data_IF_641440082024
#
_entry.id   IF_641440082024
#
_cell.length_a   1.000
_cell.length_b   1.000
_cell.length_c   1.000
_cell.angle_alpha   90.00
_cell.angle_beta   90.00
_cell.angle_gamma   90.00
#
_symmetry.space_group_name_H-M   'P 1'
#
loop_
_entity.id
_entity.type
_entity.pdbx_description
1 polymer ?
#
# COMPACT_ATOMS: atom_id res chain seq x y z
N UNK A 1 -1.03 -3.51 19.14
CA UNK A 1 -0.46 -2.04 18.38
C UNK A 1 0.69 -1.76 19.00
N UNK A 2 0.96 -2.02 19.51
CA UNK A 2 2.38 -1.41 20.29
C UNK A 2 3.95 -2.25 20.12
N UNK A 3 3.64 -3.57 20.11
CA UNK A 3 4.80 -4.45 19.84
C UNK A 3 4.93 -4.01 18.20
N UNK A 4 3.83 -4.14 17.25
CA UNK A 4 4.21 -3.79 15.98
C UNK A 4 5.01 -2.67 15.67
N UNK A 5 4.90 -1.48 16.38
CA UNK A 5 5.03 -0.20 16.31
C UNK A 5 6.97 -0.18 16.72
N UNK A 6 7.24 -0.78 18.04
CA UNK A 6 8.55 -0.98 18.13
C UNK A 6 9.39 -1.98 17.49
N UNK A 7 8.61 -3.13 16.71
CA UNK A 7 9.30 -3.85 15.70
C UNK A 7 9.96 -3.48 14.51
N UNK A 8 9.20 -1.94 14.48
CA UNK A 8 9.40 -1.19 12.91
C UNK A 8 8.35 -2.04 12.22
N UNK A 9 7.69 -2.57 12.40
CA UNK A 9 6.07 -2.86 11.46
C UNK A 9 5.64 -2.50 11.43
N UNK A 10 4.94 -1.61 11.94
CA UNK A 10 3.78 -0.20 11.83
C UNK A 10 4.49 0.75 12.01
N UNK A 11 4.23 1.95 11.42
CA UNK A 11 5.14 3.28 11.24
C UNK A 11 6.93 3.18 10.95
N UNK A 12 6.97 2.27 10.48
CA UNK A 12 8.68 1.85 10.16
C UNK A 12 8.44 2.32 8.82
N UNK A 13 10.10 3.41 8.60
CA UNK A 13 10.65 4.05 7.44
C UNK A 13 9.49 5.04 7.05
N UNK A 14 8.57 5.54 8.24
CA UNK A 14 8.00 7.28 7.44
C UNK A 14 9.38 8.23 7.98
N UNK A 15 9.42 9.07 7.58
CA UNK A 15 10.13 10.10 6.78
C UNK A 15 9.55 11.13 8.32
N UNK A 16 11.25 11.42 8.84
CA UNK A 16 10.90 12.49 10.31
C UNK A 16 11.18 13.60 9.94
N UNK A 17 10.08 14.13 10.56
CA UNK A 17 10.10 15.76 9.88
C UNK A 17 10.43 16.57 11.48
N UNK A 18 11.65 17.12 11.53
CA UNK A 18 11.78 18.38 13.06
C UNK A 18 12.65 19.43 12.87
N UNK A 19 13.29 19.76 11.59
CA UNK A 19 13.44 20.84 11.48
C UNK A 19 12.74 22.14 11.35
N UNK A 20 12.45 23.40 11.81
CA UNK A 20 11.41 24.62 12.03
C UNK A 20 11.46 24.61 10.10
N UNK A 21 12.49 24.79 9.83
CA UNK A 21 12.21 25.18 8.05
C UNK A 21 11.14 23.86 7.28
N UNK A 22 11.30 22.99 7.59
CA UNK A 22 10.55 21.75 7.29
C UNK A 22 8.80 21.90 7.48
N UNK A 23 8.94 22.00 9.32
CA UNK A 23 7.26 22.09 9.64
C UNK A 23 7.18 22.94 9.28
N UNK A 24 7.63 24.65 8.36
CA UNK A 24 7.09 25.65 7.96
C UNK A 24 6.83 25.20 6.72
N UNK A 25 7.73 24.76 5.94
CA UNK A 25 7.33 24.23 4.82
C UNK A 25 5.62 23.21 4.67
N UNK A 26 5.60 22.20 5.44
CA UNK A 26 4.26 21.69 5.23
C UNK A 26 3.46 22.37 5.99
N UNK A 27 3.51 23.16 6.69
CA UNK A 27 2.45 23.91 7.39
C UNK A 27 1.68 24.67 6.31
N UNK A 28 2.94 25.31 5.77
CA UNK A 28 2.15 26.34 4.13
C UNK A 28 1.50 25.22 2.96
N UNK A 29 1.84 23.94 2.77
CA UNK A 29 1.66 22.84 1.81
C UNK A 29 -0.06 22.75 3.00
N UNK A 30 -0.30 22.08 3.87
CA UNK A 30 -1.51 21.68 4.22
C UNK A 30 -2.52 22.68 4.10
N UNK A 31 -1.68 24.14 4.82
CA UNK A 31 -2.92 25.54 4.58
C UNK A 31 -3.08 25.42 3.32
N UNK A 32 -2.60 25.30 2.13
CA UNK A 32 -2.84 25.25 0.54
C UNK A 32 -3.84 24.22 0.50
N UNK A 33 -3.81 23.12 0.71
CA UNK A 33 -4.33 21.85 0.75
C UNK A 33 -6.03 22.17 1.06
N UNK A 34 -5.28 22.03 2.43
CA UNK A 34 -6.76 21.39 3.31
C UNK A 34 -7.34 22.53 4.20
N UNK A 35 -6.94 23.90 4.29
CA UNK A 35 -7.33 24.96 4.95
C UNK A 35 -6.95 24.62 6.61
N UNK A 36 -5.43 23.64 6.71
CA UNK A 36 -5.24 22.99 8.11
C UNK A 36 -4.03 23.51 8.31
N UNK A 37 -3.67 23.66 9.47
CA UNK A 37 -2.41 23.89 9.87
C UNK A 37 -1.65 23.17 11.48
N UNK A 38 -0.55 22.45 11.83
CA UNK A 38 -0.45 21.54 12.52
C UNK A 38 0.51 22.73 13.17
N UNK A 39 0.02 22.67 14.85
CA UNK A 39 1.11 22.94 15.89
C UNK A 39 2.36 21.97 16.07
N UNK A 40 2.53 21.08 15.69
CA UNK A 40 3.23 19.80 16.05
C UNK A 40 5.34 20.75 15.46
N UNK A 41 5.95 20.47 16.20
CA UNK A 41 7.46 21.01 16.25
C UNK A 41 8.07 19.84 15.79
N UNK A 42 7.23 18.73 15.55
CA UNK A 42 8.02 17.28 14.99
C UNK A 42 7.15 16.24 14.68
N UNK A 43 7.41 15.68 13.43
CA UNK A 43 6.13 14.34 13.14
C UNK A 43 6.58 13.96 11.99
N UNK A 44 6.03 12.22 11.84
CA UNK A 44 6.27 11.45 10.69
C UNK A 44 5.47 11.35 9.80
N UNK A 45 5.74 11.64 8.28
CA UNK A 45 5.18 11.73 7.42
C UNK A 45 5.77 10.29 6.31
N UNK A 46 4.58 10.21 6.03
CA UNK A 46 4.39 8.29 4.89
C UNK A 46 4.62 9.41 3.29
N UNK A 47 4.41 8.22 2.60
CA UNK A 47 5.11 8.45 1.17
C UNK A 47 4.05 9.58 0.32
N UNK A 48 3.23 9.52 1.02
CA UNK A 48 2.22 10.82 0.36
C UNK A 48 2.25 12.40 1.26
N UNK A 49 3.06 12.24 2.07
CA UNK A 49 3.24 13.50 3.06
C UNK A 49 1.88 13.45 4.58
N UNK A 50 1.13 12.44 4.79
CA UNK A 50 0.17 12.28 5.45
C UNK A 50 1.20 11.66 6.79
N UNK A 51 0.50 12.36 7.62
CA UNK A 51 1.39 12.34 9.28
C UNK A 51 0.20 11.67 10.15
N UNK A 52 0.49 10.05 11.00
CA UNK A 52 -0.65 9.82 11.88
C UNK A 52 -0.48 10.98 12.83
N UNK A 53 0.50 11.50 13.39
CA UNK A 53 0.19 12.41 14.66
C UNK A 53 -0.44 13.33 13.96
N UNK A 54 -0.08 14.38 13.35
CA UNK A 54 -1.14 15.40 12.74
C UNK A 54 -2.33 14.84 12.45
N UNK A 55 -2.94 13.61 11.93
CA UNK A 55 -3.92 13.29 12.01
C UNK A 55 -4.99 13.27 13.10
N UNK A 56 -4.09 12.29 13.96
CA UNK A 56 -4.61 12.71 15.52
C UNK A 56 -5.02 14.18 15.91
N UNK A 57 -4.02 15.39 16.17
CA UNK A 57 -3.85 16.53 16.37
C UNK A 57 -5.50 17.32 16.10
N UNK A 58 -5.47 17.05 14.90
CA UNK A 58 -6.32 16.92 14.22
C UNK A 58 -8.01 16.89 14.19
N UNK A 59 -7.78 15.75 14.73
CA UNK A 59 -9.30 14.82 14.67
C UNK A 59 -9.52 14.66 12.93
N UNK A 60 -8.87 14.09 12.40
CA UNK A 60 -9.28 13.69 11.01
C UNK A 60 -7.86 13.29 10.16
N UNK A 61 -8.33 11.68 10.38
CA UNK A 61 -7.12 10.75 9.73
C UNK A 61 -7.27 10.86 8.10
N UNK A 62 -8.29 11.65 7.32
CA UNK A 62 -8.52 11.93 6.07
C UNK A 62 -7.93 13.21 5.52
N UNK A 63 -7.75 13.96 6.16
CA UNK A 63 -6.94 15.14 6.30
C UNK A 63 -6.56 15.58 4.57
N UNK A 64 -5.45 15.03 4.38
CA UNK A 64 -4.59 14.59 2.89
C UNK A 64 -5.47 13.48 1.92
N UNK A 65 -7.04 12.94 2.25
CA UNK A 65 -7.43 12.17 1.36
C UNK A 65 -8.86 12.12 2.21
N UNK A 66 -9.20 13.78 1.11
CA UNK A 66 -10.45 14.16 1.36
C UNK A 66 -12.10 13.04 0.70
N UNK A 67 -12.76 12.76 1.31
CA UNK A 67 -13.51 11.44 1.24
C UNK A 67 -12.95 10.04 0.71
N UNK A 68 -11.45 9.83 0.64
CA UNK A 68 -11.07 8.39 0.31
C UNK A 68 -10.88 8.26 -0.90
N UNK A 69 -11.09 9.35 -1.57
CA UNK A 69 -11.27 9.34 -3.17
C UNK A 69 -9.79 9.73 -3.78
N UNK A 70 -9.77 11.25 -4.15
CA UNK A 70 -8.59 12.43 -4.25
C UNK A 70 -7.42 12.38 -2.98
N UNK A 71 -6.48 11.18 -3.44
CA UNK A 71 -5.38 11.19 -2.33
C UNK A 71 -5.22 12.65 -2.84
N UNK A 72 -4.90 13.72 -2.04
CA UNK A 72 -3.99 14.86 -1.74
C UNK A 72 -2.27 14.22 -1.26
N UNK A 73 -1.34 14.76 -1.65
CA UNK A 73 0.04 14.42 -1.18
C UNK A 73 1.39 16.31 -0.97
N UNK A 74 1.87 16.10 -0.10
CA UNK A 74 2.65 17.13 0.43
C UNK A 74 4.41 16.00 0.21
N UNK A 75 5.18 16.68 -0.88
CA UNK A 75 6.46 16.38 -0.97
C UNK A 75 7.54 17.39 -0.14
N UNK A 76 7.96 16.66 0.70
CA UNK A 76 9.54 17.60 1.20
C UNK A 76 10.73 17.44 0.88
N UNK A 77 10.97 15.92 0.27
CA UNK A 77 12.08 15.39 0.22
C UNK A 77 11.69 14.05 -0.74
N UNK A 78 12.62 13.74 -2.03
CA UNK A 78 12.49 12.42 -2.59
C UNK A 78 12.47 11.02 -1.98
N UNK A 79 13.05 11.15 -0.25
CA UNK A 79 13.53 10.77 0.10
C UNK A 79 11.96 9.36 0.84
N UNK A 80 10.97 9.97 0.65
CA UNK A 80 9.80 9.77 0.89
C UNK A 80 9.12 8.65 -0.10
N UNK A 81 9.88 8.44 -1.62
CA UNK A 81 9.71 6.94 -2.36
C UNK A 81 9.55 5.99 -1.43
N UNK A 82 10.58 5.88 -0.44
CA UNK A 82 10.59 4.34 0.36
C UNK A 82 9.79 4.09 1.87
N UNK A 83 9.18 5.20 2.02
CA UNK A 83 8.35 5.43 3.03
C UNK A 83 7.19 4.24 2.53
N UNK A 84 5.94 3.86 3.72
CA UNK A 84 4.84 2.98 3.22
C UNK A 84 3.86 4.54 2.59
N UNK A 85 2.76 3.78 2.58
CA UNK A 85 1.42 5.08 2.79
C UNK A 85 0.43 4.14 3.18
N UNK A 86 0.14 4.88 4.45
CA UNK A 86 -1.06 5.02 5.19
C UNK A 86 -2.16 5.00 4.71
N UNK A 87 -3.28 4.34 5.76
CA UNK A 87 -4.68 4.66 5.36
C UNK A 87 -4.92 4.05 4.16
N UNK A 88 -4.48 3.24 3.14
CA UNK A 88 -4.87 2.70 1.71
C UNK A 88 -6.21 2.87 1.34
N UNK A 89 -6.56 3.54 0.49
CA UNK A 89 -8.30 3.76 0.23
C UNK A 89 -8.03 2.74 -1.18
N UNK A 90 -7.11 3.19 -1.93
CA UNK A 90 -6.43 2.15 -2.86
C UNK A 90 -5.49 1.64 -3.41
N UNK A 91 -5.70 0.10 -3.64
CA UNK A 91 -4.29 -0.34 -3.75
C UNK A 91 -3.27 0.57 -5.15
N UNK A 92 -3.46 1.18 -5.63
CA UNK A 92 -2.60 1.61 -6.57
C UNK A 92 -2.07 2.77 -6.61
N UNK A 93 -2.54 3.85 -5.32
CA UNK A 93 -2.17 4.77 -4.98
C UNK A 93 -0.34 4.69 -4.60
N UNK A 94 -0.10 3.96 -3.86
CA UNK A 94 0.95 3.93 -3.90
C UNK A 94 2.35 3.70 -4.72
N UNK A 95 1.71 2.93 -5.62
CA UNK A 95 2.54 2.57 -6.87
C UNK A 95 2.59 3.87 -7.67
N UNK A 96 1.83 4.78 -7.83
CA UNK A 96 1.52 5.80 -8.49
C UNK A 96 2.45 6.95 -8.07
N UNK A 97 2.48 7.38 -6.34
CA UNK A 97 3.52 8.10 -6.20
C UNK A 97 4.61 7.87 -6.05
N UNK A 98 4.71 6.49 -5.63
CA UNK A 98 6.25 6.19 -6.30
C UNK A 98 6.90 6.79 -7.62
N UNK A 99 6.25 5.93 -8.60
CA UNK A 99 6.72 6.13 -10.18
C UNK A 99 6.96 7.68 -10.12
N UNK A 100 5.91 8.65 -9.20
CA UNK A 100 6.06 10.01 -10.16
C UNK A 100 7.15 10.32 -9.44
N UNK A 101 7.44 10.27 -7.81
CA UNK A 101 8.93 10.76 -7.48
C UNK A 101 10.09 10.31 -7.87
N UNK A 102 9.93 8.57 -8.28
CA UNK A 102 11.22 8.41 -9.25
C UNK A 102 11.58 8.80 -10.14
N UNK A 103 10.65 9.17 -11.11
CA UNK A 103 10.72 10.18 -12.77
C UNK A 103 11.01 11.16 -12.66
N UNK A 104 10.97 12.00 -11.43
CA UNK A 104 10.60 13.07 -11.23
C UNK A 104 11.99 13.61 -10.13
N UNK A 105 12.73 12.57 -9.71
CA UNK A 105 13.77 12.50 -8.58
C UNK A 105 14.89 13.77 -8.78
N UNK A 106 15.14 14.16 -9.63
CA UNK A 106 16.56 15.35 -9.29
C UNK A 106 15.13 16.89 -9.69
N UNK A 107 13.95 17.06 -10.53
CA UNK A 107 13.43 18.34 -10.05
C UNK A 107 12.73 18.25 -8.75
N UNK A 108 12.27 17.57 -8.46
CA UNK A 108 11.29 17.08 -6.69
C UNK A 108 12.99 17.75 -5.82
N UNK A 109 14.10 16.97 -6.25
CA UNK A 109 15.40 17.34 -5.43
C UNK A 109 15.21 19.07 -5.32
N UNK A 110 15.51 19.36 -6.45
CA UNK A 110 16.13 20.93 -6.40
C UNK A 110 14.56 21.76 -5.75
N UNK A 111 13.39 21.32 -6.31
CA UNK A 111 12.21 22.30 -5.70
C UNK A 111 12.05 22.05 -4.13
N UNK A 112 12.04 20.62 -3.57
CA UNK A 112 12.31 20.32 -1.95
C UNK A 112 13.33 21.06 -1.29
N UNK A 113 14.25 21.62 -1.79
CA UNK A 113 15.35 22.13 -1.20
C UNK A 113 14.87 23.69 -0.59
N UNK A 114 13.49 24.01 -1.33
CA UNK A 114 13.31 25.79 -0.82
C UNK A 114 11.62 25.45 -0.50
N UNK A 115 11.17 24.87 -0.95
CA UNK A 115 9.71 24.76 -0.81
C UNK A 115 8.84 23.67 -0.80
N UNK A 116 7.91 22.82 -0.48
CA UNK A 116 7.39 21.94 -0.17
C UNK A 116 6.69 21.72 -1.79
N UNK A 117 6.81 20.23 -2.10
CA UNK A 117 5.78 20.45 -3.77
C UNK A 117 4.57 20.01 -3.23
N UNK A 118 3.34 20.37 -3.52
CA UNK A 118 1.80 20.17 -3.16
C UNK A 118 1.01 19.20 -4.32
N UNK A 119 -0.40 18.65 -3.98
CA UNK A 119 -0.36 18.24 -5.36
C UNK A 119 -1.49 17.21 -4.94
N UNK A 120 -1.97 16.63 -5.75
CA UNK A 120 -3.68 15.86 -5.92
C UNK A 120 -3.42 15.23 -6.47
N UNK A 121 -4.06 13.27 -6.49
CA UNK A 121 -3.76 12.20 -7.50
C UNK A 121 -5.65 13.02 -7.89
N UNK A 122 -5.29 13.29 -9.36
CA UNK A 122 -6.88 13.76 -9.49
C UNK A 122 -7.43 12.32 -10.37
N UNK A 123 -8.60 12.23 -10.01
CA UNK A 123 -9.73 11.36 -10.68
C UNK A 123 -10.83 12.17 -11.30
N UNK A 124 -11.67 11.26 -11.94
CA UNK A 124 -12.71 12.10 -12.59
C UNK A 124 -13.94 11.76 -11.75
N UNK A 125 -13.90 11.27 -10.87
CA UNK A 125 -14.74 10.86 -9.56
C UNK A 125 -14.52 11.86 -8.19
N UNK A 126 -15.10 13.04 -8.02
CA UNK A 126 -15.03 13.44 -6.61
C UNK A 126 -15.19 13.04 -5.61
N UNK A 127 -16.54 12.19 -5.77
CA UNK A 127 -17.50 11.28 -4.72
C UNK A 127 -17.69 10.22 -5.12
N UNK A 128 -17.18 8.88 -4.61
CA UNK A 128 -18.16 7.93 -4.66
C UNK A 128 -19.31 7.48 -4.26
N UNK A 129 -20.97 7.28 -4.66
CA UNK A 129 -22.22 7.49 -4.09
C UNK A 129 -22.46 5.89 -4.71
N UNK A 130 -21.88 5.25 -5.21
CA UNK A 130 -22.47 3.46 -5.41
C UNK A 130 -20.86 2.80 -6.06
N UNK A 131 -20.78 1.88 -5.57
CA UNK A 131 -19.56 0.90 -6.38
C UNK A 131 -19.92 0.95 -8.07
N UNK A 132 -20.92 1.59 -8.55
CA UNK A 132 -21.00 1.50 -9.82
C UNK A 132 -19.90 2.82 -10.49
N UNK A 133 -19.63 3.51 -9.64
CA UNK A 133 -18.99 5.03 -9.85
C UNK A 133 -18.01 4.43 -10.26
N UNK A 134 -16.93 2.99 -9.30
CA UNK A 134 -15.49 2.63 -9.53
C UNK A 134 -15.01 2.34 -10.51
N UNK A 135 -16.50 1.91 -11.67
CA UNK A 135 -15.78 1.49 -13.10
C UNK A 135 -15.75 2.71 -14.49
N UNK A 136 -16.26 4.09 -13.92
CA UNK A 136 -15.74 5.56 -14.46
C UNK A 136 -14.49 5.72 -13.87
N UNK A 137 -13.57 5.49 -13.18
CA UNK A 137 -12.03 5.28 -12.49
C UNK A 137 -11.40 4.83 -13.16
N UNK A 138 -11.04 5.35 -14.61
CA UNK A 138 -9.95 4.79 -15.70
C UNK A 138 -8.91 5.43 -15.72
N UNK A 139 -8.72 6.92 -15.18
CA UNK A 139 -7.44 7.34 -15.54
C UNK A 139 -7.39 8.26 -13.51
N UNK A 140 -6.17 8.21 -13.60
CA UNK A 140 -5.60 8.80 -12.73
C UNK A 140 -4.39 9.87 -13.71
N UNK A 141 -4.91 10.93 -13.04
CA UNK A 141 -3.40 11.98 -13.55
C UNK A 141 -2.89 13.08 -11.92
N UNK A 142 -2.21 13.06 -11.76
CA UNK A 142 -1.14 13.60 -11.05
C UNK A 142 -0.80 15.30 -11.34
N UNK A 143 -1.55 16.18 -10.39
CA UNK A 143 -1.73 17.59 -10.30
C UNK A 143 -0.79 17.77 -9.62
N UNK A 144 0.68 18.41 -9.68
CA UNK A 144 1.75 19.30 -8.91
C UNK A 144 1.94 20.17 -8.87
N UNK A 145 1.90 21.26 -7.86
CA UNK A 145 3.19 22.25 -7.95
C UNK A 145 3.57 22.79 -6.40
N UNK A 146 4.62 23.92 -6.35
CA UNK A 146 4.84 24.31 -5.27
C UNK A 146 4.07 25.28 -4.52
N UNK A 147 4.57 25.16 -3.57
CA UNK A 147 3.28 26.21 -2.34
C UNK A 147 3.02 28.01 -3.21
N UNK A 148 4.33 28.18 -3.70
CA UNK A 148 4.37 29.55 -4.39
C UNK A 148 4.14 29.40 -5.93
N UNK A 149 3.37 28.52 -6.39
CA UNK A 149 2.94 28.49 -7.58
C UNK A 149 3.88 28.29 -8.64
N UNK A 150 5.37 27.66 -8.35
CA UNK A 150 6.66 28.30 -9.08
C UNK A 150 6.15 27.13 -10.39
N UNK A 151 5.65 25.94 -10.73
CA UNK A 151 5.30 25.18 -12.16
C UNK A 151 4.59 25.78 -12.62
N UNK A 152 3.80 26.28 -12.30
CA UNK A 152 2.87 27.06 -12.94
C UNK A 152 3.13 28.37 -13.73
N UNK A 153 3.84 29.25 -12.74
CA UNK A 153 4.76 30.25 -13.01
C UNK A 153 5.64 30.26 -14.34
N UNK A 154 6.35 29.21 -14.20
CA UNK A 154 7.22 28.48 -15.55
C UNK A 154 6.98 28.16 -16.69
N UNK A 155 6.10 27.52 -16.49
CA UNK A 155 5.14 27.00 -17.48
C UNK A 155 4.63 29.08 -18.49
N UNK A 156 3.99 29.87 -17.50
CA UNK A 156 3.56 30.96 -18.05
C UNK A 156 5.02 31.56 -18.70
N UNK A 157 6.08 31.41 -17.85
CA UNK A 157 6.92 32.38 -18.38
C UNK A 157 7.74 31.69 -19.57
N UNK A 158 7.61 30.81 -19.84
CA UNK A 158 8.19 29.63 -21.18
C UNK A 158 7.19 30.06 -22.17
N UNK A 159 5.57 30.06 -22.37
CA UNK A 159 4.23 30.43 -23.18
C UNK A 159 4.73 32.04 -23.67
N UNK A 160 5.24 32.67 -22.53
CA UNK A 160 5.62 34.34 -22.79
C UNK A 160 6.88 34.18 -23.38
N UNK A 161 8.02 33.65 -23.16
CA UNK A 161 9.28 33.39 -23.70
C UNK A 161 8.85 32.97 -25.33
N UNK A 162 7.99 31.84 -25.53
CA UNK A 162 8.15 31.44 -27.08
C UNK A 162 7.18 32.78 -27.67
N UNK A 163 6.33 33.10 -27.41
CA UNK A 163 5.26 34.11 -27.79
C UNK A 163 6.21 35.29 -28.06
N UNK A 164 7.22 36.06 -27.27
CA UNK A 164 8.07 37.02 -27.32
C UNK A 164 8.78 37.02 -28.46
N UNK A 165 9.18 35.63 -28.78
CA UNK A 165 10.37 34.64 -30.16
C UNK A 165 9.69 34.69 -31.17
N UNK A 166 8.04 34.29 -31.51
CA UNK A 166 7.46 33.93 -32.89
C UNK A 166 6.69 35.02 -32.91
N UNK A 167 5.59 35.61 -32.26
CA UNK A 167 5.11 36.28 -32.98
C UNK A 167 5.42 38.08 -33.30
N UNK A 168 4.70 38.59 -34.18
CA UNK A 168 5.34 39.77 -35.05
C UNK A 168 4.93 40.96 -34.10
N UNK A 169 6.14 41.89 -33.48
CA UNK A 169 5.83 43.07 -32.57
C UNK A 169 6.02 42.41 -31.15
N UNK A 170 5.96 41.38 -30.87
CA UNK A 170 6.07 41.10 -29.72
C UNK A 170 7.56 41.27 -28.89
N UNK A 171 8.62 41.69 -29.51
CA UNK A 171 9.63 42.32 -28.97
C UNK A 171 9.80 42.95 -28.37
N UNK A 172 8.87 44.27 -28.60
CA UNK A 172 8.87 45.62 -28.15
C UNK A 172 7.70 45.98 -27.63
N UNK A 173 7.11 44.77 -27.23
CA UNK A 173 6.04 44.85 -26.55
C UNK A 173 6.05 44.96 -24.62
N UNK A 174 5.91 46.13 -24.34
CA UNK A 174 6.36 46.37 -22.85
C UNK A 174 5.70 46.04 -21.69
N UNK A 175 4.16 45.59 -22.39
CA UNK A 175 3.54 44.98 -21.24
C UNK A 175 3.65 43.42 -21.22
N UNK A 176 4.25 43.15 -22.07
CA UNK A 176 4.92 41.54 -22.03
C UNK A 176 5.91 41.54 -21.51
N UNK A 177 6.81 42.34 -21.57
CA UNK A 177 8.10 42.24 -20.71
C UNK A 177 8.13 42.64 -19.50
N UNK A 178 7.43 43.32 -19.05
CA UNK A 178 6.91 43.35 -18.19
C UNK A 178 6.25 42.58 -17.26
N UNK A 179 5.03 41.76 -17.79
CA UNK A 179 5.08 40.82 -16.99
C UNK A 179 6.03 39.64 -17.33
N UNK A 180 6.88 39.16 -17.74
CA UNK A 180 7.94 38.10 -18.05
C UNK A 180 8.48 38.48 -17.00
N UNK A 181 9.07 39.60 -16.34
CA UNK A 181 9.90 40.48 -15.64
C UNK A 181 9.53 39.90 -13.76
N UNK A 182 8.02 40.16 -14.06
CA UNK A 182 7.32 39.63 -12.76
C UNK A 182 7.21 38.62 -12.14
N UNK A 183 6.90 37.84 -13.73
CA UNK A 183 6.96 36.51 -13.29
C UNK A 183 8.23 35.84 -13.36
N UNK A 184 9.09 36.19 -13.84
CA UNK A 184 10.34 35.66 -13.80
C UNK A 184 11.56 35.87 -12.38
N UNK A 185 10.54 36.81 -11.64
CA UNK A 185 10.88 37.30 -10.39
C UNK A 185 10.59 36.08 -8.99
N UNK A 186 9.54 35.40 -9.48
CA UNK A 186 8.98 34.52 -8.60
C UNK A 186 9.55 33.13 -9.10
N UNK A 187 9.93 32.59 -9.93
CA UNK A 187 9.76 31.38 -10.64
C UNK A 187 11.75 31.11 -10.78
N UNK A 188 12.85 32.58 -10.69
CA UNK A 188 14.18 32.35 -10.74
C UNK A 188 14.42 32.06 -12.35
N UNK A 189 15.41 31.90 -12.81
CA UNK A 189 16.06 31.54 -14.40
C UNK A 189 15.19 30.00 -14.88
N UNK A 190 14.37 29.99 -15.37
CA UNK A 190 13.82 28.98 -15.71
C UNK A 190 14.71 28.55 -16.96
N UNK A 191 15.06 29.16 -17.85
CA UNK A 191 16.24 29.11 -19.38
C UNK A 191 17.58 28.53 -18.56
N UNK A 192 18.22 28.47 -18.06
CA UNK A 192 18.98 27.84 -17.36
C UNK A 192 18.82 26.55 -16.49
N UNK A 193 17.51 26.44 -15.45
CA UNK A 193 17.09 25.00 -14.91
C UNK A 193 15.41 25.05 -15.39
N UNK A 194 15.22 24.32 -16.11
CA UNK A 194 14.13 24.69 -16.47
C UNK A 194 13.14 23.34 -15.11
N UNK A 195 12.40 23.89 -14.89
CA UNK A 195 11.38 23.25 -13.77
C UNK A 195 10.34 22.24 -14.14
N UNK A 196 10.71 21.47 -15.16
CA UNK A 196 9.15 20.56 -15.62
C UNK A 196 9.04 18.91 -14.83
N UNK A 197 7.73 19.04 -14.01
CA UNK A 197 7.13 17.43 -14.16
C UNK A 197 6.98 16.92 -14.74
N UNK A 198 6.98 15.64 -15.07
CA UNK A 198 6.66 14.76 -15.86
C UNK A 198 4.95 14.60 -15.37
N UNK A 199 3.83 14.65 -16.06
CA UNK A 199 3.01 14.48 -15.47
C UNK A 199 2.32 13.30 -16.22
N UNK A 200 2.28 11.99 -15.83
CA UNK A 200 2.13 10.90 -16.51
C UNK A 200 0.39 9.98 -16.18
N UNK A 201 -0.07 10.29 -17.29
CA UNK A 201 -1.51 9.48 -16.64
C UNK A 201 -1.19 7.92 -16.95
N UNK A 202 -1.89 7.71 -15.47
CA UNK A 202 -1.72 6.13 -14.85
C UNK A 202 -3.04 5.88 -15.45
N UNK A 203 -3.21 4.75 -16.31
CA UNK A 203 -4.19 3.91 -16.64
C UNK A 203 -4.40 2.81 -15.87
N UNK A 204 -4.93 2.72 -14.89
CA UNK A 204 -5.12 1.33 -13.71
C UNK A 204 -6.51 0.72 -13.68
N UNK A 205 -6.88 -0.23 -14.48
CA UNK A 205 -8.40 -0.63 -14.80
C UNK A 205 -9.04 -1.40 -13.78
N UNK A 206 -7.74 -2.28 -13.18
CA UNK A 206 -7.77 -3.03 -11.71
C UNK A 206 -6.92 -2.72 -10.52
N UNK A 207 -7.80 -2.82 -9.48
CA UNK A 207 -7.06 -2.33 -8.61
C UNK A 207 -8.29 -2.77 -7.03
N UNK A 208 -7.80 -2.63 -6.28
CA UNK A 208 -8.80 -2.89 -5.02
C UNK A 208 -9.42 -1.44 -4.24
N UNK A 209 -10.01 -1.17 -3.44
CA UNK A 209 -10.42 0.11 -2.80
C UNK A 209 -11.20 -0.91 -1.69
N UNK A 210 -10.56 0.27 -0.56
CA UNK A 210 -11.30 0.09 1.09
C UNK A 210 -12.69 0.14 1.18
N UNK A 211 -13.47 0.92 -0.15
CA UNK A 211 -14.96 1.49 0.08
C UNK A 211 -15.70 0.58 -0.01
N UNK A 212 -17.31 0.79 0.16
CA UNK A 212 -17.96 -0.54 0.35
C UNK A 212 -17.67 -1.67 0.63
N UNK A 213 -17.21 -1.89 1.72
CA UNK A 213 -15.98 -3.05 2.34
C UNK A 213 -15.56 -3.74 2.18
N UNK A 214 -14.37 -3.44 0.94
CA UNK A 214 -13.61 -4.11 0.36
C UNK A 214 -14.41 -4.56 -1.05
N UNK A 215 -13.62 -4.11 -2.25
CA UNK A 215 -14.02 -4.44 -3.79
C UNK A 215 -12.81 -4.83 -4.46
N UNK A 216 -12.75 -5.65 -5.03
CA UNK A 216 -11.42 -6.24 -6.27
C UNK A 216 -12.25 -5.92 -7.29
N UNK A 217 -11.61 -5.02 -7.92
CA UNK A 217 -12.18 -4.56 -9.76
C UNK A 217 -11.11 -5.07 -10.67
N UNK A 218 -11.47 -6.02 -11.46
CA UNK A 218 -10.77 -7.02 -12.50
C UNK A 218 -11.74 -6.27 -14.10
N UNK A 219 -11.90 -5.34 -14.44
CA UNK A 219 -12.54 -4.79 -15.78
C UNK A 219 -11.73 -5.10 -16.67
N UNK A 220 -10.20 -5.28 -16.73
CA UNK A 220 -9.39 -5.53 -17.65
C UNK A 220 -8.71 -6.68 -17.62
N UNK A 221 -9.91 -7.57 -18.02
CA UNK A 221 -9.06 -9.27 -18.23
C UNK A 221 -9.85 -9.88 -18.97
N UNK A 222 -9.60 -11.03 -19.08
CA UNK A 222 -10.20 -12.08 -20.43
C UNK A 222 -11.94 -12.29 -19.91
N UNK A 223 -11.82 -12.38 -18.62
CA UNK A 223 -13.62 -12.44 -18.32
C UNK A 223 -13.30 -11.52 -16.63
N UNK A 224 -13.82 -10.32 -17.39
CA UNK A 224 -13.90 -9.28 -16.62
C UNK A 224 -14.84 -9.63 -14.54
N UNK A 225 -14.75 -9.37 -13.95
CA UNK A 225 -15.12 -9.71 -12.56
C UNK A 225 -15.04 -8.65 -10.93
N UNK A 226 -15.58 -8.43 -10.70
CA UNK A 226 -15.82 -7.75 -9.31
C UNK A 226 -15.91 -8.83 -8.03
N UNK A 227 -14.94 -8.60 -7.09
CA UNK A 227 -15.00 -9.43 -6.05
C UNK A 227 -15.20 -8.69 -4.81
N UNK A 228 -16.40 -9.37 -3.63
CA UNK A 228 -16.72 -8.32 -2.91
C UNK A 228 -16.01 -8.72 -1.66
N UNK A 229 -15.33 -8.33 -0.91
CA UNK A 229 -14.77 -8.50 0.63
C UNK A 229 -15.99 -8.50 1.36
N UNK A 230 -16.81 -7.33 1.38
CA UNK A 230 -17.92 -7.07 2.18
C UNK A 230 -19.25 -7.64 1.32
N UNK A 231 -20.04 -6.95 1.84
CA UNK A 231 -21.51 -7.07 1.22
C UNK A 231 -21.71 -6.76 -0.61
N UNK A 232 -22.06 -7.75 -0.96
CA UNK A 232 -22.50 -7.61 -2.44
C UNK A 232 -23.52 -6.65 -2.74
N UNK A 233 -22.82 -5.68 -3.80
CA UNK A 233 -23.77 -4.40 -3.73
C UNK A 233 -25.10 -4.75 -4.24
N UNK A 234 -26.07 -3.65 -4.26
CA UNK A 234 -27.77 -3.86 -4.73
C UNK A 234 -27.51 -3.35 -5.79
N UNK A 235 -27.95 -3.67 -6.82
CA UNK A 235 -28.21 -3.32 -8.11
C UNK A 235 -27.19 -3.93 -9.58
N UNK A 236 -27.84 -3.63 -10.74
CA UNK A 236 -26.85 -3.69 -11.77
C UNK A 236 -25.29 -3.06 -12.00
N UNK A 237 -24.61 -4.07 -11.96
CA UNK A 237 -23.05 -3.74 -11.88
C UNK A 237 -22.35 -3.60 -13.70
N UNK A 238 -21.63 -2.50 -13.83
CA UNK A 238 -21.06 -2.53 -15.07
C UNK A 238 -20.07 -3.78 -15.61
N UNK A 239 -19.96 -4.92 -14.58
CA UNK A 239 -19.41 -5.90 -15.17
C UNK A 239 -20.47 -6.97 -14.90
N UNK A 240 -20.01 -8.16 -16.08
CA UNK A 240 -20.95 -9.50 -16.25
C UNK A 240 -21.06 -10.29 -14.69
N UNK A 241 -19.76 -10.31 -13.82
CA UNK A 241 -19.41 -11.62 -13.10
C UNK A 241 -19.15 -10.42 -11.65
N UNK A 242 -19.84 -10.66 -10.52
CA UNK A 242 -20.16 -10.52 -9.19
C UNK A 242 -19.92 -11.18 -8.39
N UNK A 243 -19.21 -11.90 -7.34
CA UNK A 243 -18.87 -12.37 -6.26
C UNK A 243 -18.06 -12.20 -4.94
N UNK A 244 -18.69 -12.81 -4.36
CA UNK A 244 -18.42 -12.17 -2.69
C UNK A 244 -17.00 -13.66 -2.05
N UNK A 245 -16.31 -13.32 -1.41
CA UNK A 245 -15.18 -14.19 -0.65
C UNK A 245 -15.85 -15.76 -0.35
N UNK A 246 -16.81 -15.71 -0.45
CA UNK A 246 -17.93 -17.11 -0.14
C UNK A 246 -17.86 -18.14 -1.06
N UNK A 247 -17.82 -17.58 -2.33
CA UNK A 247 -18.07 -18.06 -3.49
C UNK A 247 -16.74 -18.61 -4.12
N UNK A 248 -15.79 -19.28 -3.11
CA UNK A 248 -14.68 -19.71 -3.60
C UNK A 248 -14.65 -20.62 -4.88
N UNK A 249 -15.25 -21.51 -5.21
CA UNK A 249 -15.35 -22.11 -6.35
C UNK A 249 -15.15 -21.31 -7.57
N UNK A 250 -16.21 -20.11 -7.49
CA UNK A 250 -16.13 -19.03 -8.75
C UNK A 250 -14.94 -18.19 -8.42
N UNK A 251 -14.55 -18.03 -7.68
CA UNK A 251 -13.21 -17.22 -7.36
C UNK A 251 -12.04 -18.26 -8.12
N UNK A 252 -12.36 -19.31 -7.78
CA UNK A 252 -10.97 -20.21 -7.90
C UNK A 252 -10.95 -20.37 -10.14
N UNK A 253 -11.94 -20.54 -10.34
CA UNK A 253 -12.54 -20.74 -11.74
C UNK A 253 -12.12 -19.21 -12.43
N UNK A 254 -12.48 -18.29 -11.82
CA UNK A 254 -12.13 -16.90 -12.46
C UNK A 254 -10.44 -16.42 -12.30
N UNK A 255 -9.62 -17.25 -11.16
CA UNK A 255 -8.22 -17.08 -11.30
C UNK A 255 -7.81 -17.85 -12.27
N UNK A 256 -8.17 -19.13 -12.35
CA UNK A 256 -7.45 -20.09 -13.51
C UNK A 256 -8.25 -19.97 -14.72
N UNK A 257 -8.81 -19.30 -14.99
CA UNK A 257 -9.07 -18.50 -16.30
C UNK A 257 -9.06 -17.44 -16.72
N UNK A 258 -8.68 -16.72 -15.65
CA UNK A 258 -7.45 -15.63 -16.63
C UNK A 258 -6.21 -15.92 -16.03
N UNK A 259 -5.67 -17.08 -16.12
CA UNK A 259 -4.37 -17.04 -15.80
C UNK A 259 -3.78 -16.43 -14.18
N UNK A 260 -4.28 -15.89 -13.38
CA UNK A 260 -3.84 -14.77 -12.88
C UNK A 260 -3.37 -15.91 -11.16
N UNK A 261 -3.70 -16.73 -10.71
CA UNK A 261 -2.90 -17.30 -10.13
C UNK A 261 -2.30 -18.67 -10.29
N UNK A 262 -1.45 -19.25 -9.64
CA UNK A 262 -0.84 -20.77 -10.11
C UNK A 262 -0.46 -21.48 -8.44
N UNK A 263 -0.54 -22.87 -8.81
CA UNK A 263 0.01 -23.60 -7.80
C UNK A 263 1.43 -23.47 -6.58
N UNK A 264 1.93 -22.75 -5.75
CA UNK A 264 2.92 -22.90 -5.09
C UNK A 264 4.32 -23.69 -5.38
N UNK A 265 3.89 -24.79 -5.68
CA UNK A 265 4.49 -26.15 -6.12
C UNK A 265 5.40 -25.70 -7.18
N UNK A 266 4.44 -25.24 -8.00
CA UNK A 266 4.60 -25.12 -9.78
C UNK A 266 6.15 -23.99 -9.79
N UNK A 267 6.03 -23.10 -8.93
CA UNK A 267 7.13 -21.66 -8.77
C UNK A 267 8.23 -22.62 -9.33
N UNK A 268 9.00 -22.35 -10.16
CA UNK A 268 10.57 -22.31 -10.37
C UNK A 268 11.39 -21.86 -9.37
N UNK A 269 12.21 -21.83 -8.42
CA UNK A 269 13.37 -21.17 -7.75
C UNK A 269 13.09 -21.32 -6.44
N UNK A 270 11.94 -21.80 -5.16
CA UNK A 270 11.43 -21.78 -4.57
C UNK A 270 11.52 -23.08 -3.35
N UNK A 271 11.79 -23.00 -2.23
CA UNK A 271 11.21 -24.14 -1.17
C UNK A 271 9.50 -24.18 -1.37
N UNK A 272 9.07 -24.61 -1.79
CA UNK A 272 7.61 -24.93 -1.83
C UNK A 272 7.06 -25.30 -0.84
N UNK A 273 7.91 -26.56 0.40
CA UNK A 273 7.99 -27.36 1.40
C UNK A 273 7.83 -26.74 2.75
N UNK A 274 8.90 -25.72 2.14
CA UNK A 274 9.52 -24.03 3.48
C UNK A 274 8.05 -23.84 3.56
N UNK A 275 7.20 -23.14 2.75
CA UNK A 275 6.37 -22.09 2.72
C UNK A 275 5.65 -22.56 3.22
N UNK A 276 4.82 -24.44 2.67
CA UNK A 276 3.38 -24.71 3.06
C UNK A 276 3.85 -25.10 4.08
N UNK A 277 4.91 -25.44 5.44
CA UNK A 277 5.14 -25.55 6.69
C UNK A 277 4.72 -24.53 7.50
N UNK A 278 5.47 -22.95 6.87
CA UNK A 278 5.21 -21.90 7.55
C UNK A 278 4.15 -21.51 7.77
N UNK A 279 3.16 -21.76 6.64
CA UNK A 279 1.84 -21.98 6.65
C UNK A 279 1.36 -22.41 7.33
N UNK A 280 1.28 -23.57 7.89
CA UNK A 280 0.73 -24.51 8.44
C UNK A 280 1.34 -24.15 10.01
N UNK A 281 2.93 -23.42 10.31
CA UNK A 281 2.38 -22.98 11.69
C UNK A 281 2.19 -21.73 12.09
N UNK A 282 1.41 -21.30 11.23
CA UNK A 282 0.60 -20.33 11.66
C UNK A 282 -0.86 -20.11 11.59
N UNK A 283 -1.09 -21.16 11.29
CA UNK A 283 -2.80 -22.50 11.85
C UNK A 283 -2.48 -22.69 12.82
N UNK A 284 -1.02 -23.57 13.36
CA UNK A 284 -1.31 -23.99 14.66
C UNK A 284 -1.23 -22.72 16.20
N UNK A 285 -0.56 -21.87 15.65
CA UNK A 285 -0.47 -20.58 16.70
C UNK A 285 -2.06 -20.36 16.44
N UNK A 286 -2.52 -20.17 15.43
CA UNK A 286 -4.30 -19.37 15.24
C UNK A 286 -5.24 -20.44 16.42
N UNK A 287 -5.11 -21.79 16.66
CA UNK A 287 -5.62 -22.69 16.99
C UNK A 287 -5.40 -23.05 18.77
N UNK A 288 -4.44 -23.01 19.07
CA UNK A 288 -3.72 -22.48 20.32
C UNK A 288 -3.82 -22.00 21.03
N UNK A 289 -3.61 -19.97 20.54
CA UNK A 289 -3.71 -19.12 20.96
C UNK A 289 -4.44 -18.58 22.11
N UNK A 290 -5.94 -19.89 22.14
CA UNK A 290 -6.90 -19.41 23.11
C UNK A 290 -6.55 -20.25 24.16
N UNK A 291 -5.37 -21.30 24.45
CA UNK A 291 -5.63 -21.82 25.66
C UNK A 291 -4.44 -21.92 26.34
N UNK A 292 -4.32 -20.43 26.37
CA UNK A 292 -3.34 -19.58 27.99
C UNK A 292 -1.60 -20.69 28.18
N UNK A 293 -1.37 -21.09 26.79
CA UNK A 293 0.24 -21.54 26.28
C UNK A 293 1.01 -20.46 26.04
N UNK A 294 2.07 -20.36 26.46
CA UNK A 294 2.99 -19.16 26.23
C UNK A 294 3.78 -19.90 24.72
N UNK A 295 3.56 -19.14 23.99
CA UNK A 295 3.67 -19.05 22.86
C UNK A 295 5.33 -18.08 22.08
N UNK A 296 6.18 -17.83 23.01
CA UNK A 296 7.39 -17.01 22.90
C UNK A 296 7.98 -18.14 22.50
N UNK A 297 9.22 -17.57 21.96
CA UNK A 297 10.63 -18.25 21.76
C UNK A 297 10.66 -20.04 20.43
N UNK A 298 9.21 -20.28 20.56
CA UNK A 298 9.12 -21.96 19.99
C UNK A 298 10.02 -21.62 18.69
N UNK A 299 10.62 -23.31 18.11
CA UNK A 299 11.30 -23.71 17.08
C UNK A 299 10.39 -24.36 16.41
N UNK A 300 10.73 -24.98 15.49
CA UNK A 300 10.54 -25.75 14.25
C UNK A 300 10.13 -27.22 14.93
N UNK A 301 10.95 -27.91 16.10
CA UNK A 301 10.20 -28.81 16.86
C UNK A 301 9.40 -28.72 17.73
N UNK A 302 9.34 -27.82 18.38
CA UNK A 302 8.19 -27.25 19.17
C UNK A 302 6.83 -27.02 18.45
N UNK A 303 6.45 -26.07 17.49
CA UNK A 303 5.93 -26.19 16.28
C UNK A 303 5.10 -27.88 16.44
N UNK A 304 6.10 -28.83 15.94
CA UNK A 304 5.74 -30.28 15.41
C UNK A 304 5.41 -31.05 16.29
N UNK A 305 5.93 -30.33 17.77
CA UNK A 305 4.93 -31.26 18.81
C UNK A 305 3.52 -30.99 19.19
N UNK A 306 3.10 -28.98 19.18
CA UNK A 306 2.31 -28.58 19.25
C UNK A 306 1.05 -29.18 18.79
N UNK A 307 1.26 -29.52 16.58
CA UNK A 307 0.53 -29.70 16.43
C UNK A 307 0.20 -31.28 16.17
N UNK A 308 1.33 -32.03 17.12
CA UNK A 308 0.81 -33.43 17.28
C UNK A 308 0.09 -33.61 18.63
N UNK A 309 0.08 -32.90 19.78
CA UNK A 309 -0.97 -32.80 20.93
C UNK A 309 -1.78 -32.40 20.61
N UNK A 310 -2.15 -31.15 19.80
CA UNK A 310 -3.32 -30.62 19.49
C UNK A 310 -4.40 -31.20 17.75
N UNK A 311 -3.92 -32.62 17.25
CA UNK A 311 -4.49 -32.71 16.19
C UNK A 311 -5.82 -32.87 16.00
N UNK A 312 -6.35 -33.03 16.54
CA UNK A 312 -7.95 -33.40 16.50
C UNK A 312 -8.53 -31.68 16.88
N UNK A 313 -8.01 -30.73 16.98
CA UNK A 313 -8.21 -29.06 17.02
C UNK A 313 -7.74 -28.33 16.24
N UNK A 314 -6.91 -28.97 15.18
CA UNK A 314 -6.31 -28.39 14.18
C UNK A 314 -7.57 -28.66 12.90
N UNK A 315 -7.70 -27.09 12.13
CA UNK A 315 -8.39 -26.70 11.05
C UNK A 315 -8.82 -28.08 9.63
N UNK A 316 -9.29 -27.97 8.87
CA UNK A 316 -9.31 -28.59 7.94
C UNK A 316 -8.09 -27.75 6.62
N UNK A 317 -8.18 -26.53 7.04
CA UNK A 317 -6.81 -25.89 6.48
C UNK A 317 -5.59 -26.51 7.08
N UNK A 318 -5.03 -27.04 7.74
CA UNK A 318 -3.76 -27.56 8.18
C UNK A 318 -4.04 -28.91 7.88
N UNK A 319 -4.81 -29.89 7.35
CA UNK A 319 -4.89 -30.95 6.73
C UNK A 319 -4.54 -31.10 5.44
N UNK A 320 -5.21 -30.12 4.35
CA UNK A 320 -5.09 -29.93 3.61
C UNK A 320 -3.67 -29.76 2.89
N UNK A 321 -3.19 -28.46 3.84
CA UNK A 321 -1.57 -28.00 3.44
C UNK A 321 -1.06 -29.09 3.79
N UNK A 322 -1.13 -30.14 5.02
CA UNK A 322 -0.15 -31.11 5.20
C UNK A 322 -0.28 -31.81 3.82
N UNK A 323 -0.95 -32.35 3.05
CA UNK A 323 -1.09 -33.16 2.06
C UNK A 323 -0.39 -32.23 1.34
N UNK A 324 -0.53 -31.06 0.87
CA UNK A 324 0.25 -30.24 0.10
C UNK A 324 1.59 -30.77 0.34
N UNK A 325 2.24 -30.01 1.85
CA UNK A 325 3.81 -30.26 2.22
C UNK A 325 3.95 -32.09 2.16
N UNK A 326 3.50 -32.94 2.48
CA UNK A 326 4.12 -34.33 2.22
C UNK A 326 4.40 -34.79 0.83
N UNK A 327 3.22 -34.06 -0.19
CA UNK A 327 3.75 -34.30 -1.44
C UNK A 327 5.05 -33.87 -1.77
N UNK A 328 5.04 -32.10 -1.35
CA UNK A 328 6.55 -31.61 -2.09
C UNK A 328 7.80 -32.27 -1.18
N UNK A 329 7.78 -32.53 0.00
CA UNK A 329 8.94 -33.55 0.64
C UNK A 329 8.97 -34.90 -0.36
N UNK A 330 8.07 -35.35 -0.49
CA UNK A 330 8.39 -36.98 -0.69
C UNK A 330 7.78 -37.34 -1.99
N UNK A 331 7.11 -36.54 -2.93
CA UNK A 331 6.55 -37.14 -4.22
C UNK A 331 5.13 -37.91 -4.75
N UNK A 332 4.99 -38.10 -5.19
CA UNK A 332 3.95 -38.97 -5.66
C UNK A 332 2.87 -38.29 -6.19
N UNK A 333 1.40 -39.20 -5.93
CA UNK A 333 0.33 -38.37 -6.54
C UNK A 333 -0.01 -37.10 -6.03
N UNK A 334 -0.10 -36.19 -6.91
CA UNK A 334 -0.98 -35.05 -7.00
C UNK A 334 -1.89 -34.94 -6.17
N UNK A 335 -1.84 -33.98 -4.74
CA UNK A 335 -3.43 -33.95 -3.93
C UNK A 335 -4.39 -33.64 -4.63
N UNK A 336 -5.72 -33.99 -4.71
CA UNK A 336 -6.50 -33.39 -5.59
C UNK A 336 -7.15 -32.47 -4.31
N UNK A 337 -6.74 -31.23 -4.24
CA UNK A 337 -7.69 -30.49 -3.44
C UNK A 337 -8.43 -29.61 -4.47
N UNK A 338 -10.05 -29.82 -3.96
CA UNK A 338 -11.03 -29.51 -4.52
C UNK A 338 -11.02 -27.61 -4.72
N UNK A 339 -11.52 -26.80 -5.33
CA UNK A 339 -11.67 -25.46 -4.46
C UNK A 339 -12.68 -25.20 -3.38
N UNK A 340 -13.44 -25.80 -2.86
CA UNK A 340 -14.01 -25.70 -2.23
C UNK A 340 -13.30 -26.52 -0.98
N UNK A 341 -12.20 -26.68 -0.51
CA UNK A 341 -11.74 -26.97 0.59
C UNK A 341 -11.01 -25.98 0.91
N UNK A 342 -11.02 -25.60 2.34
CA UNK A 342 -10.49 -23.86 2.95
C UNK A 342 -8.86 -24.46 2.43
N UNK A 343 -8.17 -25.12 2.33
CA UNK A 343 -6.62 -25.38 2.67
C UNK A 343 -6.20 -25.19 0.32
N UNK A 344 -7.27 -24.65 -0.16
CA UNK A 344 -7.01 -24.54 -1.53
C UNK A 344 -6.20 -23.51 -2.06
N UNK A 345 -7.03 -21.91 -1.05
CA UNK A 345 -5.54 -20.67 -1.79
C UNK A 345 -4.57 -20.51 -0.89
N UNK A 346 -4.55 -21.79 0.30
CA UNK A 346 -2.88 -21.15 1.13
C UNK A 346 -2.14 -21.79 -0.18
N UNK A 347 -2.70 -23.14 -0.99
CA UNK A 347 -1.53 -23.71 -1.79
C UNK A 347 -1.13 -22.73 -2.90
N UNK A 348 -1.82 -21.61 -3.42
CA UNK A 348 -1.69 -20.70 -4.28
C UNK A 348 -0.68 -19.10 -4.25
N UNK A 349 -0.45 -18.77 -5.51
CA UNK A 349 0.33 -17.68 -5.62
C UNK A 349 0.26 -17.11 -7.02
N UNK A 350 -0.25 -15.50 -6.73
CA UNK A 350 -0.45 -14.86 -8.54
C UNK A 350 0.88 -15.19 -9.54
N UNK A 351 0.36 -15.48 -10.46
CA UNK A 351 1.06 -15.63 -11.28
C UNK A 351 1.76 -14.21 -11.63
N UNK A 352 2.80 -14.50 -12.63
CA UNK A 352 3.97 -13.29 -13.17
C UNK A 352 2.82 -12.48 -14.01
N UNK A 353 1.96 -11.26 -13.77
CA UNK A 353 1.23 -10.77 -14.10
C UNK A 353 1.25 -8.98 -13.94
N UNK A 354 0.97 -8.22 -14.89
CA UNK A 354 0.71 -6.91 -14.09
C UNK A 354 0.02 -6.93 -12.79
N UNK A 355 -1.14 -7.91 -12.72
CA UNK A 355 -2.18 -8.01 -11.38
C UNK A 355 -1.10 -8.68 -10.28
N UNK A 356 -0.26 -9.57 -10.72
CA UNK A 356 0.36 -9.86 -9.29
C UNK A 356 -0.13 -9.09 -8.10
N UNK A 357 0.30 -8.20 -8.00
CA UNK A 357 0.08 -7.65 -6.60
C UNK A 357 -1.33 -7.61 -6.08
N UNK A 358 -1.90 -7.43 -6.82
CA UNK A 358 -3.69 -7.41 -6.82
C UNK A 358 -4.16 -8.68 -6.44
N UNK A 359 -3.16 -9.82 -6.88
CA UNK A 359 -4.10 -11.49 -7.03
C UNK A 359 -3.58 -11.56 -5.36
N UNK A 360 -2.39 -11.02 -5.23
CA UNK A 360 -1.66 -11.62 -4.06
C UNK A 360 -2.75 -10.70 -2.90
N UNK A 361 -2.51 -9.47 -2.81
CA UNK A 361 -3.98 -9.08 -1.55
C UNK A 361 -5.19 -9.50 -1.65
N UNK A 362 -5.86 -10.51 -2.88
CA UNK A 362 -6.65 -11.04 -2.99
C UNK A 362 -7.18 -12.80 -1.79
N UNK A 363 -5.48 -12.88 -2.43
CA UNK A 363 -4.83 -14.23 -1.92
C UNK A 363 -5.14 -14.43 -0.25
N UNK A 364 -4.56 -13.12 0.07
CA UNK A 364 -3.98 -12.58 1.27
C UNK A 364 -5.50 -12.57 2.47
N UNK A 365 -6.44 -12.42 1.36
CA UNK A 365 -7.45 -11.84 2.41
C UNK A 365 -8.79 -13.46 2.07
N UNK A 366 -8.29 -14.49 0.99
CA UNK A 366 -8.79 -15.57 0.98
C UNK A 366 -8.06 -16.58 2.24
N UNK A 367 -7.14 -16.30 2.34
CA UNK A 367 -6.27 -17.49 2.87
C UNK A 367 -6.07 -16.53 4.51
N UNK A 368 -6.38 -16.21 5.67
CA UNK A 368 -6.30 -14.82 6.68
C UNK A 368 -5.38 -15.70 7.53
N UNK A 369 -5.46 -17.04 7.76
CA UNK A 369 -4.27 -17.47 8.93
C UNK A 369 -2.68 -17.70 8.50
N UNK A 370 -2.60 -17.16 6.95
CA UNK A 370 -1.67 -16.97 6.93
C UNK A 370 -0.93 -15.67 7.48
N UNK A 371 -0.63 -15.03 8.46
CA UNK A 371 -0.12 -13.69 8.86
C UNK A 371 0.82 -13.10 8.15
N UNK A 372 2.42 -13.96 7.74
CA UNK A 372 3.24 -13.30 7.02
C UNK A 372 2.22 -12.68 5.46
N UNK A 373 1.59 -13.37 4.61
CA UNK A 373 0.84 -12.71 3.40
C UNK A 373 0.22 -11.56 3.56
N UNK A 374 -1.01 -11.53 4.84
CA UNK A 374 -1.49 -10.28 4.80
C UNK A 374 -0.74 -9.42 5.45
N UNK A 375 0.55 -9.45 6.25
CA UNK A 375 1.09 -8.33 6.24
C UNK A 375 1.82 -7.86 5.17
N UNK A 376 2.09 -8.88 4.42
CA UNK A 376 3.38 -8.33 3.28
C UNK A 376 1.83 -7.47 2.12
N UNK A 377 1.01 -8.40 1.70
CA UNK A 377 0.28 -8.40 0.64
C UNK A 377 -1.16 -6.96 1.23
N UNK A 378 -1.55 -7.27 2.14
CA UNK A 378 -2.63 -6.54 2.83
C UNK A 378 -2.53 -6.00 4.26
N UNK A 379 -1.57 -4.93 4.31
CA UNK A 379 -1.44 -4.47 5.33
C UNK A 379 -2.64 -3.93 6.62
N UNK A 380 -3.50 -3.49 5.59
CA UNK A 380 -4.93 -2.67 6.42
C UNK A 380 -5.71 -3.97 6.70
N UNK A 381 -5.82 -5.32 6.51
CA UNK A 381 -6.65 -6.11 6.78
C UNK A 381 -5.96 -6.57 7.62
N UNK A 382 -4.46 -6.67 7.63
CA UNK A 382 -3.40 -6.99 8.59
C UNK A 382 -3.65 -6.62 9.82
N UNK A 383 -3.35 -5.11 9.74
CA UNK A 383 -4.03 -4.50 11.12
C UNK A 383 -5.17 -4.15 11.64
N UNK A 384 -5.96 -4.73 10.82
CA UNK A 384 -7.52 -4.64 11.59
C UNK A 384 -7.60 -6.00 12.03
N UNK A 385 -7.15 -6.87 11.63
CA UNK A 385 -7.10 -8.65 12.27
C UNK A 385 -6.58 -8.57 13.59
N UNK A 386 -5.13 -8.00 13.63
CA UNK A 386 -4.39 -8.07 14.44
C UNK A 386 -4.68 -7.71 16.06
N UNK A 387 -5.53 -6.21 15.79
CA UNK A 387 -6.10 -5.51 17.21
C UNK A 387 -7.22 -6.61 17.14
N UNK A 388 -7.79 -7.65 16.46
CA UNK A 388 -8.87 -8.96 17.38
C UNK A 388 -8.61 -10.14 17.97
N UNK A 389 -7.15 -10.15 17.53
CA UNK A 389 -6.16 -11.49 17.77
C UNK A 389 -5.98 -11.80 19.29
N UNK A 390 -5.94 -12.79 20.15
CA UNK A 390 -5.63 -13.01 21.18
C UNK A 390 -4.09 -12.26 21.68
N UNK A 391 -3.86 -11.79 22.66
CA UNK A 391 -2.37 -11.38 23.22
C UNK A 391 -1.28 -12.58 22.07
N UNK A 392 -1.48 -13.92 22.68
CA UNK A 392 -0.53 -14.65 22.17
C UNK A 392 -0.43 -15.04 20.82
N UNK A 393 -1.16 -14.69 19.87
CA UNK A 393 -0.76 -14.59 18.64
C UNK A 393 -0.39 -13.30 18.13
N UNK A 394 -0.91 -12.59 18.71
CA UNK A 394 0.13 -11.11 18.65
C UNK A 394 1.42 -10.91 18.99
N UNK A 395 1.48 -11.17 20.13
CA UNK A 395 3.14 -11.83 20.73
C UNK A 395 3.66 -12.37 19.55
N UNK A 396 3.67 -13.75 19.30
CA UNK A 396 4.18 -14.88 18.16
C UNK A 396 4.26 -13.97 16.75
N UNK A 397 3.38 -13.67 16.40
CA UNK A 397 3.45 -13.34 15.12
C UNK A 397 4.43 -11.98 14.85
N UNK A 398 3.99 -10.68 15.47
CA UNK A 398 4.96 -9.70 15.88
C UNK A 398 6.69 -10.18 15.93
N UNK A 399 6.88 -11.18 16.87
CA UNK A 399 8.22 -11.53 16.93
C UNK A 399 8.54 -12.71 15.69
N UNK A 400 7.78 -12.97 14.91
CA UNK A 400 7.73 -13.67 13.79
C UNK A 400 8.25 -12.73 12.86
N UNK A 401 7.78 -11.83 12.70
CA UNK A 401 7.55 -10.66 11.49
C UNK A 401 8.83 -10.04 11.57
N UNK A 402 9.40 -9.68 13.01
CA UNK A 402 10.54 -8.67 13.22
C UNK A 402 12.03 -9.70 13.12
N UNK A 403 11.60 -11.35 13.15
CA UNK A 403 12.99 -12.36 13.33
C UNK A 403 12.84 -12.13 11.61
N UNK A 404 11.98 -13.18 11.26
CA UNK A 404 12.15 -13.67 9.73
C UNK A 404 12.02 -13.06 8.74
N UNK A 405 11.04 -11.90 8.81
CA UNK A 405 10.46 -10.85 7.56
C UNK A 405 11.82 -9.60 7.36
N UNK A 406 12.08 -9.32 8.58
CA UNK A 406 12.92 -7.77 8.90
C UNK A 406 14.53 -8.50 8.14
N UNK A 407 14.83 -9.53 8.65
CA UNK A 407 16.37 -10.49 8.08
C UNK A 407 16.06 -10.36 6.61
N UNK A 408 14.96 -11.11 6.09
CA UNK A 408 15.25 -11.65 5.05
C UNK A 408 13.52 -11.51 4.01
N UNK A 409 13.67 -10.08 3.76
CA UNK A 409 12.50 -9.60 3.21
C UNK A 409 12.54 -10.50 1.60
N UNK A 410 14.08 -10.51 1.23
CA UNK A 410 13.95 -10.67 -0.57
C UNK A 410 13.53 -12.19 -0.91
N UNK A 411 13.83 -13.14 0.26
CA UNK A 411 13.15 -14.73 0.18
C UNK A 411 11.68 -14.71 0.32
N UNK A 412 11.29 -14.04 1.36
CA UNK A 412 9.65 -13.79 1.98
C UNK A 412 9.18 -13.44 0.89
N UNK A 413 9.30 -12.49 0.09
CA UNK A 413 8.97 -11.81 -1.19
C UNK A 413 8.78 -12.88 -2.16
N UNK A 414 10.34 -13.04 -3.00
CA UNK A 414 10.32 -14.61 -3.58
C UNK A 414 8.83 -15.40 -3.71
N UNK A 415 9.18 -15.86 -2.42
CA UNK A 415 8.26 -16.43 -2.45
C UNK A 415 6.75 -16.13 -2.80
N UNK A 416 6.38 -15.68 -2.69
CA UNK A 416 5.03 -14.47 -3.25
C UNK A 416 4.79 -14.12 -4.47
N UNK A 417 6.07 -13.36 -5.07
CA UNK A 417 6.29 -12.79 -6.26
C UNK A 417 7.15 -13.09 -7.43
N UNK A 418 7.82 -14.30 -7.45
CA UNK A 418 8.84 -14.55 -7.95
C UNK A 418 10.79 -13.85 -7.90
N UNK A 419 11.20 -14.03 -8.95
CA UNK A 419 12.36 -12.87 -9.06
C UNK A 419 11.78 -11.34 -8.94
N UNK A 420 12.02 -10.71 -8.11
CA UNK A 420 12.09 -9.38 -7.67
C UNK A 420 13.50 -9.21 -7.31
N UNK A 421 13.76 -7.77 -7.97
CA UNK A 421 14.96 -7.06 -7.80
C UNK A 421 15.68 -6.69 -6.81
N UNK A 422 17.01 -7.41 -6.02
CA UNK A 422 17.11 -6.76 -4.71
C UNK A 422 16.46 -5.71 -3.61
N UNK A 423 15.22 -5.71 -2.74
CA UNK A 423 14.69 -4.88 -2.00
C UNK A 423 15.80 -4.68 -0.78
N UNK A 424 17.18 -4.96 -0.54
CA UNK A 424 18.29 -5.36 0.31
C UNK A 424 18.94 -3.70 0.80
N UNK A 425 17.71 -2.37 0.45
CA UNK A 425 17.72 -1.54 0.97
C UNK A 425 17.33 -0.66 2.51
N UNK A 426 18.34 -1.12 3.12
CA UNK A 426 18.65 -0.84 4.31
C UNK A 426 17.57 -1.44 5.63
N UNK A 427 17.98 -2.05 6.92
CA UNK A 427 17.42 -2.16 8.24
C UNK A 427 16.70 -0.59 8.09
N UNK A 428 15.76 -1.32 8.75
CA UNK A 428 14.50 -0.22 9.49
C UNK A 428 15.26 0.31 10.15
N UNK A 429 15.11 1.89 10.54
CA UNK A 429 15.76 2.46 11.86
C UNK A 429 15.08 2.23 13.10
N UNK A 430 15.42 2.01 13.69
CA UNK A 430 14.46 1.86 15.10
C UNK A 430 13.36 2.75 15.16
N UNK A 431 12.17 2.35 15.63
CA UNK A 431 11.25 3.39 16.04
C UNK A 431 11.51 4.49 16.92
N UNK A 432 10.91 5.69 16.83
CA UNK A 432 11.35 6.62 17.45
C UNK A 432 10.58 6.33 18.51
N UNK A 433 10.50 6.68 20.12
CA UNK A 433 9.93 6.16 21.52
C UNK A 433 8.95 7.44 21.13
N UNK A 434 10.19 8.50 20.90
CA UNK A 434 8.80 9.54 21.48
C UNK A 434 7.20 9.56 20.19
N UNK A 435 7.77 9.09 18.76
CA UNK A 435 6.21 8.08 18.11
C UNK A 435 5.56 7.65 19.04
N UNK A 436 5.76 6.69 19.44
CA UNK A 436 5.13 5.60 20.20
C UNK A 436 4.29 6.24 20.83
N UNK A 437 5.00 7.21 22.11
CA UNK A 437 3.94 7.84 23.41
C UNK A 437 2.83 8.97 22.40
N UNK A 438 3.35 9.52 21.22
CA UNK A 438 2.47 10.46 20.53
C UNK A 438 1.57 10.09 19.97
N UNK A 439 1.82 8.90 19.02
CA UNK A 439 0.33 8.44 18.37
C UNK A 439 -0.25 7.71 19.51
N UNK A 440 -0.12 7.00 21.18
CA UNK A 440 -0.81 6.67 21.77
C UNK A 440 -1.32 5.31 21.68
N UNK A 441 -2.62 4.82 22.34
CA UNK A 441 -3.02 2.93 21.55
C UNK A 441 -4.11 3.22 20.57
N UNK A 442 -4.01 4.53 19.95
CA UNK A 442 -5.07 4.89 18.70
C UNK A 442 -5.37 3.71 17.29
N UNK A 443 -6.59 2.98 18.33
CA UNK A 443 -7.74 3.51 18.29
C UNK A 443 -8.10 3.98 19.47
N UNK A 444 -9.00 5.09 19.22
CA UNK A 444 -9.54 5.52 20.96
C UNK A 444 -10.85 4.47 20.78
N UNK A 445 -10.55 3.28 21.77
CA UNK A 445 -11.68 2.28 22.51
C UNK A 445 -11.96 2.97 23.96
N UNK A 446 -13.41 3.96 22.98
CA UNK A 446 -14.12 4.81 24.06
C UNK A 446 -13.83 4.13 26.15
N UNK A 447 -13.19 5.41 26.71
CA UNK A 447 -13.63 5.70 27.90
C UNK A 447 -14.83 7.13 28.20
N UNK A 448 -15.73 6.58 27.95
CA UNK A 448 -16.68 7.03 29.03
C UNK A 448 -17.36 5.77 29.77
#
# INVERSE_FOLDING_TARGET
MIRLIQSGLMFGNLVHISSPALVERYNRALQHLAGKTTALTDFHIDISGYSPEIGDELGDPLYLNPNGVNRQFILLTPEQKRAPLLNVKFSTSRAILREFIEANEAQLFALTATDAVAGELVNSVFKLRSPADLFTLRKIEIEADTVGGTLKNAGKLAAMIERFKTEDDAWFDDVLIAEMIGIARQTGDITRNPVHLSHKAHEQRNFWTAHFGGLYLFPDVQHPAMICAGDKPEGEMPVKYVFDLSERNRIAKFLDFNKLAEPIVRARGMDAAAVLRQKMDFIVIDTIADTGLELSGLDRGDMRRLARMHADRLPEEYHGLAQLARWAENGGDWPRIAAEDPAYFYGLRAADTPDRDLVNMLLAELAPLDARQLFICHKELFYRLYTTWPEAKRAFVADFLAREYQVDKAGARAALFGHEPDMSGEASPAVDAALIERVGPWGAVRRR
#
